data_IF_990411643686
#
_entry.id   IF_990411643686
#
_cell.length_a   1.000
_cell.length_b   1.000
_cell.length_c   1.000
_cell.angle_alpha   90.00
_cell.angle_beta   90.00
_cell.angle_gamma   90.00
#
_symmetry.space_group_name_H-M   'P 1'
#
loop_
_entity.id
_entity.type
_entity.pdbx_description
1 polymer ?
#
# COMPACT_ATOMS: atom_id res chain seq x y z
N UNK A 1 75.11 34.13 -47.95
CA UNK A 1 74.55 33.73 -49.63
C UNK A 1 73.71 32.36 -48.87
N UNK A 2 72.04 32.97 -48.91
CA UNK A 2 71.10 32.70 -50.01
C UNK A 2 70.59 31.26 -49.48
N UNK A 3 69.38 31.81 -50.13
CA UNK A 3 68.29 30.35 -49.15
C UNK A 3 68.07 29.13 -49.97
N UNK A 4 67.76 28.21 -49.40
CA UNK A 4 66.73 27.40 -50.52
C UNK A 4 65.59 26.70 -48.80
N UNK A 5 64.74 26.92 -49.54
CA UNK A 5 62.67 26.46 -49.61
C UNK A 5 62.84 25.13 -48.93
N UNK A 6 61.82 24.78 -47.84
CA UNK A 6 60.77 23.64 -47.71
C UNK A 6 59.34 24.04 -46.82
N UNK A 7 58.49 25.22 -47.07
CA UNK A 7 57.43 25.28 -46.50
C UNK A 7 56.78 23.90 -46.76
N UNK A 8 56.53 23.13 -45.48
CA UNK A 8 56.02 21.86 -45.86
C UNK A 8 54.41 22.24 -45.76
N UNK A 9 53.14 22.23 -46.20
CA UNK A 9 51.54 22.94 -46.08
C UNK A 9 51.14 22.27 -45.66
N UNK A 10 51.55 21.14 -44.56
CA UNK A 10 50.86 20.49 -43.45
C UNK A 10 50.50 21.14 -42.40
N UNK A 11 50.99 22.06 -41.66
CA UNK A 11 51.19 22.59 -40.47
C UNK A 11 50.18 23.61 -40.56
N UNK A 12 49.67 24.46 -41.75
CA UNK A 12 48.35 25.55 -41.66
C UNK A 12 47.26 24.38 -41.87
N UNK A 13 46.72 23.30 -42.43
CA UNK A 13 45.80 22.52 -42.76
C UNK A 13 45.45 21.89 -41.40
N UNK A 14 46.03 21.69 -40.46
CA UNK A 14 45.99 20.92 -39.18
C UNK A 14 45.50 21.95 -38.36
N UNK A 15 45.89 23.19 -38.46
CA UNK A 15 45.43 24.28 -37.28
C UNK A 15 44.63 25.33 -37.78
N UNK A 16 44.42 25.28 -38.86
CA UNK A 16 42.76 25.39 -39.59
C UNK A 16 41.81 24.20 -39.11
N UNK A 17 41.89 23.03 -39.42
CA UNK A 17 41.07 22.13 -38.41
C UNK A 17 40.77 22.10 -37.40
N UNK A 18 41.54 22.37 -36.50
CA UNK A 18 41.53 22.58 -34.75
C UNK A 18 40.57 23.74 -34.72
N UNK A 19 41.04 25.29 -34.95
CA UNK A 19 40.53 25.93 -35.17
C UNK A 19 38.60 26.43 -35.21
N UNK A 20 38.77 25.40 -36.54
CA UNK A 20 37.06 25.42 -37.43
C UNK A 20 36.17 24.10 -36.27
N UNK A 21 36.82 23.00 -35.45
CA UNK A 21 36.38 22.11 -34.68
C UNK A 21 36.13 22.24 -33.16
N UNK A 22 37.10 23.43 -32.69
CA UNK A 22 36.29 23.77 -31.35
C UNK A 22 35.10 24.39 -31.28
N UNK A 23 34.01 25.50 -31.94
CA UNK A 23 33.17 26.09 -31.82
C UNK A 23 32.06 24.36 -32.00
N UNK A 24 32.48 23.17 -32.61
CA UNK A 24 31.18 22.45 -32.59
C UNK A 24 31.44 21.47 -31.48
N UNK A 25 32.69 21.17 -31.04
CA UNK A 25 33.12 20.72 -29.66
C UNK A 25 32.27 21.15 -28.46
N UNK A 26 32.17 22.50 -28.67
CA UNK A 26 31.62 23.76 -27.22
C UNK A 26 30.12 23.46 -27.92
N UNK A 27 29.69 23.53 -28.68
CA UNK A 27 28.08 23.32 -29.18
C UNK A 27 27.59 21.56 -28.76
N UNK A 28 28.18 21.06 -29.18
CA UNK A 28 28.24 19.52 -28.67
C UNK A 28 28.46 19.38 -27.35
N UNK A 29 29.62 19.75 -26.23
CA UNK A 29 29.51 19.80 -24.77
C UNK A 29 28.33 20.55 -24.39
N UNK A 30 27.96 21.68 -24.74
CA UNK A 30 26.86 22.27 -24.39
C UNK A 30 25.50 21.92 -24.74
N UNK A 31 25.19 21.01 -25.65
CA UNK A 31 24.01 20.37 -26.36
C UNK A 31 24.04 19.18 -24.90
N UNK A 32 25.16 18.17 -25.25
CA UNK A 32 25.55 17.46 -24.18
C UNK A 32 24.39 17.74 -22.45
N UNK A 33 25.25 19.04 -21.93
CA UNK A 33 24.95 19.18 -21.01
C UNK A 33 23.59 19.77 -20.60
N UNK A 34 23.01 20.53 -22.04
CA UNK A 34 21.82 20.94 -21.64
C UNK A 34 20.89 19.81 -22.28
N UNK A 35 21.25 18.47 -22.44
CA UNK A 35 20.35 17.42 -22.71
C UNK A 35 20.59 16.46 -21.29
N UNK A 36 21.52 16.40 -20.42
CA UNK A 36 21.70 16.28 -19.31
C UNK A 36 21.05 16.86 -18.34
N UNK A 37 20.90 18.46 -18.04
CA UNK A 37 19.95 18.92 -17.77
C UNK A 37 18.46 19.22 -17.74
N UNK A 38 18.01 18.91 -18.97
CA UNK A 38 16.73 18.61 -19.36
C UNK A 38 16.39 16.73 -19.10
N UNK A 39 17.42 15.91 -18.69
CA UNK A 39 16.89 14.97 -18.44
C UNK A 39 16.92 15.17 -16.60
N UNK A 40 17.66 15.57 -15.86
CA UNK A 40 17.77 16.15 -14.38
C UNK A 40 16.75 17.05 -14.07
N UNK A 41 16.49 18.01 -15.10
CA UNK A 41 15.51 18.84 -14.70
C UNK A 41 14.00 17.68 -15.10
N UNK A 42 13.59 17.26 -16.12
CA UNK A 42 12.67 16.43 -16.04
C UNK A 42 12.46 15.32 -15.37
N UNK A 43 13.88 14.23 -14.63
CA UNK A 43 13.76 14.11 -13.56
C UNK A 43 13.03 14.38 -12.15
N UNK A 44 13.93 15.65 -12.25
CA UNK A 44 13.50 16.66 -10.94
C UNK A 44 11.86 16.69 -10.67
N UNK A 45 11.21 17.64 -12.08
CA UNK A 45 9.95 17.46 -12.58
C UNK A 45 8.96 16.35 -12.37
N UNK A 46 9.39 15.23 -12.42
CA UNK A 46 9.04 13.29 -12.42
C UNK A 46 8.84 13.50 -10.90
N UNK A 47 9.41 13.92 -10.08
CA UNK A 47 9.90 14.20 -8.65
C UNK A 47 8.84 15.30 -7.88
N UNK A 48 8.25 15.82 -8.33
CA UNK A 48 7.09 16.88 -7.87
C UNK A 48 5.70 16.53 -8.48
N UNK A 49 5.44 15.29 -8.55
CA UNK A 49 3.86 14.69 -8.34
C UNK A 49 3.76 15.50 -7.15
N UNK A 50 2.33 16.06 -6.49
CA UNK A 50 2.02 15.88 -5.06
C UNK A 50 1.82 14.67 -4.80
N UNK A 51 2.60 14.83 -3.85
CA UNK A 51 3.07 13.60 -2.31
C UNK A 51 1.91 12.94 -1.99
N UNK A 52 1.75 12.03 -2.85
CA UNK A 52 0.70 10.51 -2.33
C UNK A 52 0.78 10.29 -1.04
N UNK A 53 2.00 10.65 -0.33
CA UNK A 53 1.83 10.30 1.01
C UNK A 53 1.40 11.27 2.06
N UNK A 54 1.19 12.42 1.60
CA UNK A 54 0.42 13.70 2.53
C UNK A 54 -0.75 12.96 3.15
N UNK A 55 -0.88 12.90 3.92
CA UNK A 55 -2.21 12.07 4.63
C UNK A 55 -3.10 12.97 4.09
N UNK A 56 -4.44 13.19 3.63
CA UNK A 56 -5.81 14.32 3.53
C UNK A 56 -6.29 14.88 4.19
N UNK A 57 -6.06 16.21 4.04
CA UNK A 57 -6.23 17.53 4.55
C UNK A 57 -7.79 17.17 5.93
N UNK A 58 -8.23 16.67 5.10
CA UNK A 58 -9.75 15.71 5.86
C UNK A 58 -9.37 15.01 7.25
N UNK A 59 -8.47 13.86 6.41
CA UNK A 59 -8.29 12.67 7.17
C UNK A 59 -7.36 13.29 8.37
N UNK A 60 -6.96 14.13 8.07
CA UNK A 60 -5.86 14.89 9.39
C UNK A 60 -6.98 15.13 10.93
N UNK A 61 -7.85 16.49 9.44
CA UNK A 61 -8.73 16.81 10.60
C UNK A 61 -9.64 15.69 11.25
N UNK A 62 -9.74 14.67 11.00
CA UNK A 62 -10.34 13.38 11.50
C UNK A 62 -9.57 13.10 12.65
N UNK A 63 -8.36 13.10 12.44
CA UNK A 63 -7.02 12.30 13.45
C UNK A 63 -7.13 13.30 14.36
N UNK A 64 -7.42 14.92 13.90
CA UNK A 64 -6.79 15.71 15.09
C UNK A 64 -8.29 16.43 16.14
N UNK A 65 -9.55 15.60 15.59
CA UNK A 65 -10.71 15.88 16.38
C UNK A 65 -11.38 14.67 17.30
N UNK A 66 -10.00 13.70 17.05
CA UNK A 66 -10.53 12.46 18.47
C UNK A 66 -10.37 13.23 19.83
N UNK A 67 -10.85 13.58 20.69
CA UNK A 67 -11.12 13.50 21.58
C UNK A 67 -11.27 12.76 22.56
N UNK A 68 -11.03 11.35 21.87
CA UNK A 68 -11.90 9.99 22.65
C UNK A 68 -10.39 8.84 23.11
N UNK A 69 -8.81 9.18 22.50
CA UNK A 69 -7.70 8.35 23.09
C UNK A 69 -7.70 8.51 24.63
N UNK A 70 -8.52 8.15 24.95
CA UNK A 70 -8.99 8.25 26.52
C UNK A 70 -7.39 7.81 27.47
N UNK A 71 -6.61 7.55 26.49
CA UNK A 71 -5.15 6.54 27.22
C UNK A 71 -5.67 4.89 27.35
N UNK A 72 -7.06 4.34 27.02
CA UNK A 72 -6.74 2.96 26.93
C UNK A 72 -6.75 2.17 25.92
N UNK A 73 -6.42 3.01 24.72
CA UNK A 73 -6.33 2.78 23.54
C UNK A 73 -4.69 2.60 23.69
N UNK A 74 -4.26 1.89 24.26
CA UNK A 74 -2.75 1.89 24.39
C UNK A 74 -1.90 3.22 24.61
N UNK A 75 -2.41 4.02 25.70
CA UNK A 75 -1.90 5.26 25.79
C UNK A 75 -1.67 6.13 24.77
N UNK A 76 -2.66 5.64 23.70
CA UNK A 76 -2.12 6.67 22.29
C UNK A 76 -2.57 8.07 22.58
N UNK A 77 -2.39 9.64 22.47
CA UNK A 77 -2.37 11.06 22.74
C UNK A 77 -2.53 11.28 21.42
N UNK A 78 -3.47 12.56 21.32
CA UNK A 78 -2.98 13.45 19.92
C UNK A 78 -1.72 13.47 19.53
N UNK A 79 -0.86 13.66 20.54
CA UNK A 79 0.75 14.24 20.12
C UNK A 79 1.64 12.84 19.28
N UNK A 80 0.94 11.29 20.49
CA UNK A 80 1.63 10.24 19.51
C UNK A 80 0.68 9.84 18.49
N UNK A 81 0.00 10.44 18.35
CA UNK A 81 -0.70 9.93 17.13
C UNK A 81 -0.24 10.75 15.81
N UNK A 82 0.52 12.17 16.32
CA UNK A 82 0.81 12.68 15.35
C UNK A 82 2.38 12.55 14.95
N UNK A 83 3.07 12.04 16.01
CA UNK A 83 4.43 11.45 15.71
C UNK A 83 4.27 10.08 15.20
N UNK A 84 3.29 9.32 15.31
CA UNK A 84 3.13 8.13 14.83
C UNK A 84 3.04 8.59 13.07
N UNK A 85 1.75 9.42 12.54
CA UNK A 85 1.63 9.72 11.77
C UNK A 85 2.99 10.10 10.64
N UNK A 86 3.65 11.08 11.68
CA UNK A 86 5.11 11.46 11.05
C UNK A 86 5.77 10.48 10.54
N UNK A 87 6.04 9.39 11.59
CA UNK A 87 6.95 8.00 11.81
C UNK A 87 6.37 7.60 10.62
N UNK A 88 5.44 6.90 10.05
CA UNK A 88 4.59 6.63 9.32
C UNK A 88 5.42 7.29 7.92
N UNK A 89 5.32 8.35 7.48
CA UNK A 89 5.88 9.16 6.58
C UNK A 89 7.39 8.65 5.94
N UNK A 90 7.92 8.53 7.07
CA UNK A 90 9.54 8.42 7.62
C UNK A 90 9.61 6.76 7.73
N UNK A 91 8.64 6.00 7.22
CA UNK A 91 8.62 4.54 8.75
C UNK A 91 9.27 3.10 7.61
N UNK A 92 10.07 2.49 8.03
CA UNK A 92 10.38 1.51 7.09
C UNK A 92 9.27 0.27 6.45
N UNK A 93 8.11 0.49 7.30
CA UNK A 93 6.88 -0.28 6.80
C UNK A 93 6.74 0.00 5.76
N UNK A 94 6.19 1.14 4.97
CA UNK A 94 6.57 1.66 3.33
C UNK A 94 7.47 1.16 2.73
N UNK A 95 8.38 0.48 3.18
CA UNK A 95 9.71 -0.06 2.78
C UNK A 95 9.45 -1.81 2.66
N UNK A 96 8.81 -2.21 3.65
CA UNK A 96 8.70 -3.53 4.34
C UNK A 96 8.41 -4.14 2.66
N UNK A 97 9.02 -5.50 2.37
CA UNK A 97 8.65 -6.36 0.68
C UNK A 97 8.35 -7.99 1.99
N UNK A 98 7.96 -8.38 1.57
CA UNK A 98 7.49 -10.21 1.49
C UNK A 98 7.81 -10.93 0.31
N UNK A 99 9.01 -11.54 0.19
CA UNK A 99 9.82 -11.93 -1.28
C UNK A 99 10.17 -11.09 -2.02
N UNK A 100 10.31 -10.11 -1.31
CA UNK A 100 10.84 -8.71 -2.36
C UNK A 100 9.60 -7.69 -3.28
N UNK A 101 8.43 -8.09 -2.97
CA UNK A 101 7.21 -7.64 -3.21
C UNK A 101 7.15 -6.54 -2.46
N UNK A 102 6.53 -5.46 -2.48
CA UNK A 102 6.09 -4.56 -1.44
C UNK A 102 5.13 -5.18 -1.14
N UNK A 103 4.79 -4.66 0.73
CA UNK A 103 3.68 -5.60 0.90
C UNK A 103 3.07 -4.16 2.00
N UNK A 104 3.83 -3.44 2.62
CA UNK A 104 3.53 -2.07 3.44
C UNK A 104 2.84 -2.84 4.56
N UNK A 105 2.98 -4.05 5.34
CA UNK A 105 2.09 -4.51 6.44
C UNK A 105 3.04 -4.22 7.82
N UNK A 106 2.64 -3.72 8.92
CA UNK A 106 3.27 -3.94 10.29
C UNK A 106 3.94 -5.30 10.63
N UNK A 107 5.38 -5.93 10.93
CA UNK A 107 5.24 -7.51 10.85
C UNK A 107 4.29 -7.20 12.28
N UNK A 108 4.21 -6.78 13.16
CA UNK A 108 3.32 -7.09 14.28
C UNK A 108 1.82 -7.50 14.13
N UNK A 109 1.37 -6.81 13.04
CA UNK A 109 -0.07 -6.53 12.79
C UNK A 109 -0.44 -7.87 11.65
N UNK A 110 0.96 -7.94 10.87
CA UNK A 110 0.66 -9.07 10.12
C UNK A 110 0.89 -10.72 10.87
N UNK A 111 1.41 -10.51 12.27
CA UNK A 111 1.82 -11.69 12.87
C UNK A 111 0.41 -12.41 13.24
N UNK A 112 -0.51 -11.21 13.79
CA UNK A 112 -2.00 -11.42 14.60
C UNK A 112 -2.57 -11.89 13.48
N UNK A 113 -2.73 -10.84 12.29
CA UNK A 113 -3.32 -11.89 10.72
C UNK A 113 -3.38 -13.23 10.40
N UNK A 114 -2.16 -13.30 10.47
CA UNK A 114 -1.50 -15.24 10.48
C UNK A 114 -2.16 -15.99 11.77
N UNK A 115 -2.10 -15.54 12.71
CA UNK A 115 -2.84 -16.46 14.21
C UNK A 115 -4.28 -16.45 13.90
N UNK A 116 -4.94 -14.91 13.07
CA UNK A 116 -6.43 -15.03 13.40
C UNK A 116 -6.74 -16.72 12.20
N UNK A 117 -5.67 -16.34 10.85
CA UNK A 117 -5.98 -17.28 9.90
C UNK A 117 -5.57 -18.62 10.03
N UNK A 118 -4.77 -19.13 11.16
CA UNK A 118 -4.86 -20.24 11.91
C UNK A 118 -5.91 -20.97 12.60
N UNK A 119 -6.41 -20.05 13.41
CA UNK A 119 -7.34 -19.99 14.22
C UNK A 119 -8.93 -20.71 13.18
N UNK A 120 -9.45 -19.54 12.74
CA UNK A 120 -10.09 -19.36 11.43
C UNK A 120 -9.78 -20.43 10.18
N UNK A 121 -9.04 -20.65 10.31
CA UNK A 121 -8.93 -21.80 9.02
C UNK A 121 -9.80 -20.92 7.69
N UNK A 122 -10.15 -20.04 7.27
CA UNK A 122 -10.59 -19.13 6.32
C UNK A 122 -10.74 -20.10 5.09
N UNK A 123 -12.36 -20.21 4.12
CA UNK A 123 -12.13 -20.67 2.70
C UNK A 123 -12.20 -19.78 1.43
N UNK A 124 -12.56 -18.56 2.28
CA UNK A 124 -11.92 -17.13 1.97
C UNK A 124 -11.67 -15.97 2.14
N UNK A 125 -10.41 -15.12 1.86
CA UNK A 125 -10.14 -14.39 2.11
C UNK A 125 -10.44 -13.22 1.56
N UNK A 126 -11.28 -12.01 1.59
CA UNK A 126 -11.38 -10.85 1.02
C UNK A 126 -10.45 -9.40 1.65
N UNK A 127 -9.66 -9.08 0.96
CA UNK A 127 -8.41 -7.89 1.09
C UNK A 127 -9.28 -7.01 0.28
N UNK A 128 -9.54 -5.71 0.73
CA UNK A 128 -9.81 -4.21 -0.01
C UNK A 128 -8.45 -3.42 0.23
N UNK A 129 -7.41 -3.32 -1.04
CA UNK A 129 -6.50 -2.67 -1.16
C UNK A 129 -4.89 -3.31 -1.44
N UNK A 130 -5.03 -3.86 -2.11
CA UNK A 130 -4.17 -4.74 -2.58
C UNK A 130 -2.60 -4.33 -3.09
N UNK A 131 -2.51 -2.87 -3.38
CA UNK A 131 -1.39 -1.98 -3.48
C UNK A 131 -0.46 -2.77 -4.82
N UNK A 132 0.70 -2.92 -4.08
CA UNK A 132 1.75 -3.85 -4.97
C UNK A 132 1.45 -5.33 -4.64
N UNK A 133 0.95 -5.78 -4.10
CA UNK A 133 0.52 -7.57 -4.50
C UNK A 133 1.13 -8.26 -3.25
N UNK A 134 1.94 -7.47 -2.26
CA UNK A 134 2.57 -8.12 -1.57
C UNK A 134 2.08 -8.48 0.21
N UNK A 135 1.03 -8.37 0.34
CA UNK A 135 0.38 -8.45 1.15
C UNK A 135 -0.55 -10.20 0.68
N UNK A 136 -1.48 -9.69 -0.75
CA UNK A 136 -2.33 -10.84 -0.86
C UNK A 136 -1.01 -12.27 -1.60
N UNK A 137 0.05 -12.16 -1.19
CA UNK A 137 1.38 -12.99 -1.70
C UNK A 137 1.50 -13.85 -0.37
N UNK A 138 2.01 -12.61 1.00
CA UNK A 138 1.72 -13.21 2.14
C UNK A 138 0.71 -14.05 2.54
N UNK A 139 -0.67 -13.62 2.39
CA UNK A 139 -1.81 -14.29 2.72
C UNK A 139 -1.96 -15.88 2.13
N UNK A 140 -1.57 -15.42 0.57
CA UNK A 140 -1.95 -17.05 -0.27
C UNK A 140 -0.81 -18.14 0.05
N UNK A 141 0.26 -17.27 0.33
CA UNK A 141 1.29 -18.44 1.16
C UNK A 141 1.05 -19.25 2.78
N UNK A 142 0.54 -18.35 3.24
CA UNK A 142 0.12 -18.71 4.58
C UNK A 142 -0.99 -19.20 4.72
N UNK A 143 -2.00 -18.82 4.01
CA UNK A 143 -3.61 -19.67 3.61
C UNK A 143 -3.26 -21.45 2.61
N UNK A 144 -2.25 -21.63 1.96
CA UNK A 144 -2.01 -22.89 1.34
C UNK A 144 -1.90 -23.82 2.06
N UNK A 145 -0.83 -23.23 3.31
CA UNK A 145 -0.70 -24.26 4.43
C UNK A 145 -2.01 -24.64 5.55
N UNK A 146 -2.48 -24.06 5.30
CA UNK A 146 -3.60 -23.45 6.66
C UNK A 146 -4.77 -24.41 5.82
N UNK A 147 -5.46 -23.97 4.87
CA UNK A 147 -6.12 -24.79 4.20
C UNK A 147 -6.51 -24.24 2.49
N UNK A 148 -5.71 -25.78 2.27
CA UNK A 148 -5.09 -25.45 0.60
C UNK A 148 -6.44 -25.43 -0.61
N UNK A 149 -7.33 -25.50 0.01
CA UNK A 149 -8.85 -25.49 -0.47
C UNK A 149 -9.35 -23.54 -0.75
N UNK A 150 -8.69 -22.82 -0.11
CA UNK A 150 -8.66 -21.84 0.66
C UNK A 150 -8.48 -20.72 -0.64
N UNK A 151 -9.03 -19.30 -0.67
CA UNK A 151 -8.90 -18.62 -1.92
C UNK A 151 -8.71 -17.34 -1.59
N UNK A 152 -8.31 -16.00 -2.23
CA UNK A 152 -8.26 -14.83 -1.79
C UNK A 152 -8.44 -13.75 -2.93
N UNK A 153 -9.65 -13.21 -2.99
CA UNK A 153 -10.26 -12.03 -3.68
C UNK A 153 -9.90 -10.64 -2.93
N UNK A 154 -8.89 -10.08 -4.04
CA UNK A 154 -8.14 -8.77 -3.53
C UNK A 154 -8.99 -7.44 -4.26
N UNK A 155 -8.92 -6.70 -3.88
CA UNK A 155 -9.81 -5.68 -4.48
C UNK A 155 -9.00 -4.23 -4.49
N UNK A 156 -8.74 -3.59 -5.86
CA UNK A 156 -8.22 -2.18 -5.73
C UNK A 156 -8.58 -1.29 -7.11
N UNK A 157 -8.65 0.18 -6.53
CA UNK A 157 -8.90 0.69 -7.29
C UNK A 157 -8.26 0.90 -9.23
N UNK A 158 -6.71 0.44 -8.60
CA UNK A 158 -6.09 0.27 -9.62
C UNK A 158 -5.05 -1.14 -9.65
N UNK A 159 -4.80 -1.75 -11.16
CA UNK A 159 -3.79 -2.87 -10.87
C UNK A 159 -2.05 -2.58 -10.69
N UNK A 160 -1.97 -2.02 -9.34
CA UNK A 160 -0.53 -1.70 -9.45
C UNK A 160 0.29 -2.76 -8.99
N UNK A 161 0.15 -4.23 -8.92
CA UNK A 161 0.41 -5.53 -8.56
C UNK A 161 1.96 -5.44 -9.28
N UNK A 162 3.16 -5.97 -8.38
CA UNK A 162 4.36 -5.86 -8.81
C UNK A 162 4.38 -6.81 -9.53
N UNK A 163 4.57 -7.11 -11.14
CA UNK A 163 5.19 -8.31 -11.99
C UNK A 163 5.81 -9.45 -11.04
N UNK A 164 6.19 -9.08 -10.31
CA UNK A 164 6.74 -10.93 -9.52
C UNK A 164 5.73 -10.73 -8.50
N UNK A 165 4.66 -10.13 -7.81
CA UNK A 165 3.90 -10.74 -7.69
C UNK A 165 2.70 -11.27 -8.54
N UNK A 166 2.51 -11.12 -9.68
CA UNK A 166 1.45 -11.15 -10.82
C UNK A 166 1.98 -12.63 -11.19
N UNK A 167 3.05 -12.98 -11.21
CA UNK A 167 3.70 -14.08 -11.87
C UNK A 167 4.14 -15.28 -10.38
N UNK A 168 4.07 -15.18 -9.48
CA UNK A 168 3.98 -15.81 -8.35
C UNK A 168 3.63 -17.23 -8.29
N UNK A 169 3.70 -18.15 -8.60
CA UNK A 169 2.88 -19.22 -8.88
C UNK A 169 1.68 -19.26 -7.99
N UNK A 170 1.55 -19.22 -6.62
CA UNK A 170 0.65 -19.39 -5.85
C UNK A 170 -0.26 -18.34 -5.54
N UNK A 171 0.23 -16.90 -6.06
CA UNK A 171 -0.11 -15.92 -6.12
C UNK A 171 -1.44 -16.28 -7.14
N UNK A 172 -1.23 -16.59 -8.36
CA UNK A 172 -1.93 -16.89 -9.76
C UNK A 172 -2.60 -18.20 -9.52
N UNK A 173 -2.21 -18.73 -8.37
CA UNK A 173 -3.36 -20.02 -8.52
C UNK A 173 -4.58 -19.71 -7.33
N UNK A 174 -4.28 -18.82 -6.33
CA UNK A 174 -5.43 -18.72 -5.38
C UNK A 174 -5.56 -17.47 -5.44
N UNK A 175 -5.12 -16.44 -6.19
CA UNK A 175 -5.67 -14.95 -5.93
C UNK A 175 -6.18 -14.71 -6.85
N UNK A 176 -7.90 -14.04 -6.62
CA UNK A 176 -8.41 -12.99 -7.73
C UNK A 176 -8.12 -11.82 -7.61
N UNK A 177 -8.17 -10.55 -8.86
CA UNK A 177 -8.02 -9.56 -8.42
C UNK A 177 -9.77 -8.66 -8.97
N UNK A 178 -10.06 -8.16 -8.00
CA UNK A 178 -11.35 -6.88 -8.53
C UNK A 178 -10.94 -5.84 -8.85
N UNK A 179 -10.76 -5.25 -10.02
CA UNK A 179 -10.43 -3.76 -10.30
C UNK A 179 -11.48 -2.75 -9.97
N UNK A 180 -11.61 -2.43 -8.94
CA UNK A 180 -12.75 -0.91 -8.70
C UNK A 180 -12.73 -0.64 -7.09
N UNK A 181 -13.57 0.45 -6.96
CA UNK A 181 -13.65 0.71 -5.61
C UNK A 181 -14.22 -0.48 -4.92
N UNK A 182 -13.53 -0.98 -3.15
CA UNK A 182 -14.29 -1.77 -2.37
C UNK A 182 -15.83 -0.92 -2.46
N UNK A 183 -15.93 0.00 -2.09
CA UNK A 183 -17.35 0.51 -2.18
C UNK A 183 -18.31 0.41 -3.67
N UNK A 184 -17.55 0.49 -4.78
CA UNK A 184 -18.36 0.19 -5.90
C UNK A 184 -19.70 -0.95 -5.56
N UNK A 185 -20.73 -1.16 -5.99
CA UNK A 185 -22.03 -1.75 -5.83
C UNK A 185 -21.87 -2.80 -7.13
N UNK A 186 -20.88 -2.61 -7.96
CA UNK A 186 -20.37 -3.73 -8.83
C UNK A 186 -19.68 -4.68 -8.09
N UNK A 187 -18.52 -4.24 -7.71
CA UNK A 187 -17.30 -4.89 -6.84
C UNK A 187 -17.84 -5.38 -5.81
N UNK A 188 -18.71 -4.81 -4.96
CA UNK A 188 -19.19 -5.65 -3.75
C UNK A 188 -20.18 -7.02 -4.13
N UNK A 189 -21.12 -6.27 -4.99
CA UNK A 189 -21.29 -8.04 -6.00
C UNK A 189 -20.88 -8.88 -6.17
N UNK A 190 -19.33 -8.39 -7.09
CA UNK A 190 -18.74 -9.76 -7.83
C UNK A 190 -18.07 -10.40 -6.24
N UNK A 191 -17.57 -9.56 -5.18
CA UNK A 191 -17.09 -10.42 -3.84
C UNK A 191 -18.04 -10.71 -3.00
N UNK A 192 -19.46 -10.72 -3.34
CA UNK A 192 -20.56 -11.17 -2.64
C UNK A 192 -20.30 -12.78 -3.43
N UNK A 193 -20.50 -12.42 -4.66
CA UNK A 193 -20.44 -13.46 -5.34
C UNK A 193 -19.36 -14.81 -4.92
N UNK A 194 -17.92 -14.61 -4.68
CA UNK A 194 -17.14 -15.28 -4.13
C UNK A 194 -17.15 -16.19 -2.73
N UNK A 195 -17.72 -15.39 -2.29
CA UNK A 195 -18.71 -15.59 -1.07
C UNK A 195 -19.61 -16.37 -0.87
N UNK A 196 -20.18 -16.93 -1.68
CA UNK A 196 -21.60 -17.39 -1.65
C UNK A 196 -20.72 -19.51 -1.68
N UNK A 197 -22.01 -19.92 -0.58
CA UNK A 197 -21.29 -20.61 -0.65
C UNK A 197 -20.25 -21.37 0.21
N UNK A 198 -19.34 -20.47 1.07
CA UNK A 198 -18.05 -20.29 1.39
C UNK A 198 -18.82 -20.60 3.11
N UNK A 199 -17.80 -21.52 3.76
CA UNK A 199 -17.97 -21.49 5.37
C UNK A 199 -17.55 -20.61 5.75
N UNK A 200 -16.49 -20.08 6.08
CA UNK A 200 -15.37 -19.15 6.71
C UNK A 200 -14.81 -18.08 5.77
N UNK A 201 -15.61 -17.15 5.62
CA UNK A 201 -14.93 -15.81 5.40
C UNK A 201 -14.54 -15.11 6.13
N UNK A 202 -12.92 -15.10 6.03
CA UNK A 202 -12.11 -13.36 6.73
C UNK A 202 -11.98 -11.93 5.79
N UNK A 203 -12.47 -10.98 6.34
CA UNK A 203 -12.18 -9.67 5.56
C UNK A 203 -11.03 -8.71 5.86
N UNK A 204 -10.56 -8.12 5.62
CA UNK A 204 -9.21 -7.54 5.63
C UNK A 204 -9.76 -6.22 4.74
N UNK A 205 -9.57 -4.86 5.53
CA UNK A 205 -9.84 -3.69 4.87
C UNK A 205 -9.09 -3.04 5.20
N UNK A 206 -8.15 -2.72 4.26
CA UNK A 206 -6.54 -1.60 4.10
C UNK A 206 -6.76 -0.76 2.97
N UNK A 207 -8.00 -0.16 2.76
CA UNK A 207 -7.92 0.73 1.01
C UNK A 207 -7.90 2.09 1.87
N UNK A 208 -9.06 3.18 1.77
CA UNK A 208 -9.29 4.47 2.06
C UNK A 208 -9.10 4.24 3.36
N UNK A 209 -8.58 5.33 4.55
CA UNK A 209 -9.10 4.61 5.95
C UNK A 209 -9.63 6.15 6.12
N UNK A 210 -10.79 6.86 5.58
CA UNK A 210 -11.66 7.93 5.98
C UNK A 210 -12.70 7.10 6.51
N UNK A 211 -13.25 8.06 7.52
CA UNK A 211 -14.34 7.46 8.61
C UNK A 211 -15.28 7.07 7.64
N UNK A 212 -15.94 7.66 6.38
CA UNK A 212 -16.82 7.96 5.75
C UNK A 212 -16.69 6.44 4.20
N UNK A 213 -15.51 6.25 3.88
CA UNK A 213 -15.29 5.09 3.26
C UNK A 213 -15.47 3.65 4.07
N UNK A 214 -14.52 3.68 5.29
CA UNK A 214 -14.54 2.60 5.94
C UNK A 214 -15.79 2.15 6.20
N UNK A 215 -16.89 3.14 7.09
CA UNK A 215 -17.50 2.83 7.19
C UNK A 215 -18.91 2.21 6.28
N UNK A 216 -18.74 2.42 4.99
CA UNK A 216 -19.70 1.67 3.60
C UNK A 216 -18.71 0.62 3.85
N UNK A 217 -17.70 0.37 3.71
CA UNK A 217 -16.54 -0.72 3.74
C UNK A 217 -17.59 -2.24 4.88
N UNK A 218 -17.51 -1.83 6.01
CA UNK A 218 -18.30 -2.19 6.69
C UNK A 218 -19.33 -2.61 6.89
N UNK A 219 -20.35 -1.77 6.18
CA UNK A 219 -21.72 -1.92 5.85
C UNK A 219 -21.74 -3.18 4.29
N UNK A 220 -20.73 -3.07 3.90
CA UNK A 220 -21.06 -4.41 2.49
C UNK A 220 -19.95 -5.39 3.19
N UNK A 221 -19.26 -5.67 3.65
CA UNK A 221 -18.67 -6.87 3.56
C UNK A 221 -19.30 -7.30 5.30
N UNK A 222 -19.20 -6.84 6.08
CA UNK A 222 -19.80 -7.04 7.55
C UNK A 222 -20.82 -8.30 7.20
N UNK A 223 -21.80 -8.22 6.04
CA UNK A 223 -22.85 -9.49 6.04
C UNK A 223 -22.32 -10.69 5.31
N UNK A 224 -21.02 -11.15 4.82
CA UNK A 224 -20.42 -11.62 4.48
C UNK A 224 -19.77 -12.81 5.19
N UNK A 225 -18.73 -11.83 6.42
CA UNK A 225 -18.04 -12.53 7.47
C UNK A 225 -18.53 -13.89 7.92
N UNK A 226 -17.99 -14.79 8.38
CA UNK A 226 -18.84 -15.93 8.90
C UNK A 226 -18.62 -15.73 10.42
N UNK A 227 -19.91 -16.06 11.31
CA UNK A 227 -19.50 -16.05 12.78
C UNK A 227 -18.39 -17.14 13.33
N UNK A 228 -17.93 -16.45 14.01
CA UNK A 228 -16.58 -16.52 14.51
C UNK A 228 -15.21 -16.15 13.82
N UNK A 229 -15.27 -15.79 12.78
CA UNK A 229 -14.43 -15.26 11.91
C UNK A 229 -13.86 -13.43 12.20
N UNK A 230 -13.32 -12.99 11.13
CA UNK A 230 -13.08 -11.59 11.44
C UNK A 230 -13.08 -10.30 10.32
N UNK A 231 -13.73 -9.32 10.32
CA UNK A 231 -13.33 -8.23 9.74
C UNK A 231 -12.42 -7.58 9.75
N UNK A 232 -10.85 -7.28 9.71
CA UNK A 232 -10.14 -6.62 10.09
C UNK A 232 -9.71 -4.81 9.47
N UNK A 233 -9.89 -4.01 10.13
CA UNK A 233 -9.82 -2.82 10.02
C UNK A 233 -8.23 -2.36 10.16
N UNK A 234 -7.97 -1.86 9.39
CA UNK A 234 -6.25 -1.43 9.75
C UNK A 234 -6.25 -0.03 9.74
N UNK A 235 -4.83 0.32 9.91
CA UNK A 235 -3.96 1.64 10.10
C UNK A 235 -5.33 3.16 11.06
N UNK A 236 -6.63 2.14 11.87
CA UNK A 236 -7.09 2.84 12.86
C UNK A 236 -6.36 3.73 13.65
N UNK A 237 -5.39 4.01 13.90
CA UNK A 237 -5.00 5.10 14.66
C UNK A 237 -5.18 6.80 13.44
N UNK A 238 -4.80 6.15 11.86
CA UNK A 238 -4.95 7.83 11.62
C UNK A 238 -6.51 7.80 10.92
N UNK A 239 -7.55 7.50 11.52
CA UNK A 239 -8.84 8.12 11.30
C UNK A 239 -10.31 7.07 11.74
N UNK A 240 -9.92 5.72 10.97
CA UNK A 240 -11.04 4.57 10.85
C UNK A 240 -11.68 4.66 12.26
N UNK A 241 -11.41 4.60 13.49
CA UNK A 241 -11.72 4.07 14.65
C UNK A 241 -13.08 4.49 14.81
N UNK A 242 -13.27 5.90 14.71
CA UNK A 242 -14.69 6.43 14.69
C UNK A 242 -16.07 5.67 13.65
N UNK A 243 -16.05 4.94 12.13
CA UNK A 243 -16.20 3.85 11.58
C UNK A 243 -16.93 2.60 12.53
N UNK A 244 -15.61 2.68 12.70
CA UNK A 244 -15.95 1.40 14.21
C UNK A 244 -16.50 1.67 15.57
N UNK A 245 -16.36 2.49 16.07
CA UNK A 245 -17.05 2.65 17.33
C UNK A 245 -18.69 2.58 16.78
N UNK A 246 -18.92 3.37 15.77
CA UNK A 246 -20.17 3.55 15.37
C UNK A 246 -20.95 2.11 14.58
N UNK A 247 -20.36 1.50 14.14
CA UNK A 247 -20.43 0.26 13.86
C UNK A 247 -21.14 -0.58 15.05
N UNK A 248 -20.09 -0.73 15.87
CA UNK A 248 -20.21 -1.78 16.95
C UNK A 248 -21.05 -0.57 18.13
N UNK A 249 -21.01 0.21 18.04
CA UNK A 249 -22.63 0.67 18.85
C UNK A 249 -23.67 0.03 18.17
N UNK A 250 -24.22 -0.17 17.15
CA UNK A 250 -25.57 -0.55 16.26
C UNK A 250 -25.53 -1.89 15.86
N UNK A 251 -24.10 -2.80 15.69
CA UNK A 251 -24.24 -3.92 15.37
C UNK A 251 -23.73 -4.78 16.67
N UNK A 252 -24.22 -5.57 17.20
CA UNK A 252 -24.40 -6.24 18.56
C UNK A 252 -23.60 -7.86 18.25
N UNK A 253 -24.04 -7.94 16.89
CA UNK A 253 -23.41 -9.45 16.22
C UNK A 253 -21.68 -9.38 16.47
N UNK A 254 -20.79 -8.25 16.38
CA UNK A 254 -19.76 -8.16 16.31
C UNK A 254 -19.33 -7.00 18.01
N UNK A 255 -18.35 -7.96 17.90
CA UNK A 255 -16.67 -6.74 19.00
C UNK A 255 -15.79 -6.82 18.51
N UNK A 256 -15.31 -5.69 19.12
CA UNK A 256 -13.47 -5.38 19.40
C UNK A 256 -13.15 -6.11 20.09
N UNK A 257 -12.07 -7.35 19.54
CA UNK A 257 -10.96 -8.66 19.77
C UNK A 257 -10.01 -7.85 20.52
N UNK A 258 -9.90 -6.94 21.72
CA UNK A 258 -8.68 -6.12 22.07
C UNK A 258 -7.76 -7.28 22.58
N UNK A 259 -7.70 -8.59 22.50
CA UNK A 259 -6.52 -9.44 22.98
C UNK A 259 -6.10 -10.08 21.82
N UNK A 260 -6.08 -9.31 20.60
CA UNK A 260 -5.59 -9.29 19.27
C UNK A 260 -4.41 -8.40 19.31
N UNK A 261 -5.03 -6.87 20.27
CA UNK A 261 -3.76 -6.05 20.17
C UNK A 261 -2.49 -6.03 20.86
N UNK A 262 -1.67 -6.99 20.94
CA UNK A 262 -0.48 -7.40 22.16
C UNK A 262 0.77 -6.54 21.78
N UNK A 263 0.48 -5.75 20.69
CA UNK A 263 1.90 -5.35 20.41
C UNK A 263 1.55 -3.50 19.86
N UNK A 264 2.46 -2.84 20.84
CA UNK A 264 2.34 -1.62 21.30
C UNK A 264 2.34 -0.87 19.83
N UNK A 265 3.10 -1.66 18.56
CA UNK A 265 3.00 -0.84 17.08
C UNK A 265 2.01 -1.19 16.45
N UNK A 266 0.46 -1.46 17.16
CA UNK A 266 -0.30 -2.38 16.11
C UNK A 266 -1.24 -0.62 15.81
N UNK A 267 -1.55 -1.38 14.16
CA UNK A 267 -1.85 -0.51 12.94
C UNK A 267 -3.94 -0.59 13.50
N UNK A 268 -3.82 -1.82 14.10
CA UNK A 268 -5.51 -2.27 14.15
C UNK A 268 -5.82 -1.69 15.52
N UNK A 269 -6.05 -0.91 16.17
CA UNK A 269 -6.75 -0.58 17.32
C UNK A 269 -8.31 -0.46 17.14
N UNK A 270 -8.61 -2.00 17.81
CA UNK A 270 -10.04 -1.67 17.95
C UNK A 270 -10.07 -2.46 15.98
N UNK A 271 -9.78 -2.76 15.32
CA UNK A 271 -9.84 -3.03 14.15
C UNK A 271 -9.75 -4.67 13.99
N UNK A 272 -9.57 -5.14 15.07
CA UNK A 272 -9.64 -6.39 15.05
C UNK A 272 -11.15 -7.10 15.54
N UNK A 273 -12.16 -6.86 14.35
CA UNK A 273 -13.35 -6.77 14.87
C UNK A 273 -14.29 -8.51 14.68
N UNK A 274 -14.53 -9.06 15.64
CA UNK A 274 -15.23 -10.88 15.58
C UNK A 274 -16.39 -10.55 15.43
N UNK A 275 -16.65 -11.48 14.69
CA UNK A 275 -18.44 -11.97 14.34
C UNK A 275 -18.75 -12.69 15.55
N UNK A 276 -19.02 -12.87 16.37
CA UNK A 276 -19.44 -13.80 17.58
C UNK A 276 -20.58 -14.49 17.45
N UNK A 277 -21.99 -13.63 16.89
CA UNK A 277 -23.29 -14.19 16.61
C UNK A 277 -24.00 -14.20 14.91
N UNK A 278 -25.04 -14.65 14.36
CA UNK A 278 -25.16 -13.97 13.44
C UNK A 278 -25.86 -12.90 13.38
#
# INVERSE_FOLDING_TARGET
>A
MIASTFRSRHTEATFEIMKSSVPIYRRLTLALLFASALSLAASIALAAEPDQRALDPEVLKDVATYEKAMGTDHGLTPDKIRKFANAMNESPVFKNKFLGIWTVQTPSDAWIIMEIMHEVKPDLIIEAGTFHGGSSALWAIILEHINPDGRIVTIDIEDQRERKAKELPIVKEKVDFLLGSSTDPKVVAQARKHAEGKKRVLVLLDSLHSKKHVAAELEAYAPMVSVGSYIIVQDTPLGPKAAIDDFLETNKSYIADRKRERYPDTNSVRGYIKRIKP
#
